data_IF_175644168065
#
_entry.id   IF_175644168065
#
_cell.length_a   1.000
_cell.length_b   1.000
_cell.length_c   1.000
_cell.angle_alpha   90.00
_cell.angle_beta   90.00
_cell.angle_gamma   90.00
#
_symmetry.space_group_name_H-M   'P 1'
#
loop_
_entity.id
_entity.type
_entity.pdbx_description
1 polymer ?
#
# COMPACT_ATOMS: atom_id res chain seq x y z
N UNK A 1 -4.04 -5.09 -9.67
CA UNK A 1 -3.17 -5.60 -9.07
C UNK A 1 -1.77 -4.17 -9.33
N UNK A 2 -0.61 -4.18 -9.01
CA UNK A 2 0.13 -3.30 -8.96
C UNK A 2 0.67 -2.81 -9.77
N UNK A 3 0.87 -3.56 -10.76
CA UNK A 3 1.56 -3.64 -12.30
C UNK A 3 3.13 -3.50 -12.12
N UNK A 4 4.01 -3.56 -11.04
CA UNK A 4 5.25 -3.73 -10.44
C UNK A 4 5.95 -4.78 -10.59
N UNK A 5 6.98 -5.14 -10.54
CA UNK A 5 8.40 -5.90 -10.76
C UNK A 5 8.41 -6.85 -9.27
N UNK A 6 8.60 -8.26 -10.16
CA UNK A 6 8.57 -8.67 -8.45
C UNK A 6 10.21 -8.25 -8.01
N UNK A 7 11.21 -8.11 -8.46
CA UNK A 7 12.50 -7.46 -7.80
C UNK A 7 11.98 -6.43 -7.06
N UNK A 8 11.27 -5.35 -7.33
CA UNK A 8 10.70 -3.87 -6.49
C UNK A 8 9.87 -3.93 -5.26
N UNK A 9 9.21 -5.53 -5.29
CA UNK A 9 8.39 -6.01 -4.63
C UNK A 9 9.45 -6.89 -3.28
N UNK A 10 10.45 -6.98 -3.71
CA UNK A 10 11.78 -7.82 -3.09
C UNK A 10 12.71 -6.39 -2.16
N UNK A 11 12.68 -5.44 -2.82
CA UNK A 11 13.18 -4.27 -3.07
C UNK A 11 12.46 -4.17 -1.40
N UNK A 12 10.96 -3.46 -1.98
CA UNK A 12 10.48 -3.00 -0.84
C UNK A 12 10.27 -3.92 0.36
N UNK A 13 10.08 -5.31 0.44
CA UNK A 13 10.19 -6.03 1.49
C UNK A 13 11.57 -5.61 2.60
N UNK A 14 12.46 -5.56 1.89
CA UNK A 14 13.96 -5.29 2.48
C UNK A 14 14.07 -3.87 3.27
N UNK A 15 13.30 -2.96 2.79
CA UNK A 15 13.38 -1.68 2.93
C UNK A 15 12.25 -1.16 4.03
N UNK A 16 11.06 -1.95 4.16
CA UNK A 16 10.46 -1.20 4.65
C UNK A 16 9.35 -2.42 6.06
N UNK A 17 10.21 -2.56 7.35
CA UNK A 17 9.78 -3.37 7.91
C UNK A 17 8.51 -3.84 8.33
N UNK A 18 7.64 -3.00 7.78
CA UNK A 18 6.00 -3.70 8.30
C UNK A 18 5.31 -4.36 7.10
N UNK A 19 6.24 -4.95 6.45
CA UNK A 19 6.00 -5.74 5.15
C UNK A 19 7.19 -7.08 5.36
N UNK A 20 5.67 -8.30 5.93
CA UNK A 20 6.79 -9.38 6.30
C UNK A 20 6.15 -10.86 5.49
N UNK A 21 6.44 -10.84 4.60
CA UNK A 21 5.34 -12.24 3.75
C UNK A 21 5.77 -12.95 4.39
N UNK A 22 5.25 -14.44 4.44
CA UNK A 22 5.60 -15.71 4.95
C UNK A 22 6.65 -16.20 3.52
N UNK A 23 8.24 -17.15 3.99
CA UNK A 23 8.49 -17.63 3.20
C UNK A 23 7.86 -19.24 2.91
N UNK A 24 7.81 -19.52 1.89
CA UNK A 24 7.99 -21.15 1.61
C UNK A 24 9.36 -21.69 1.78
N UNK A 25 9.33 -22.99 2.04
CA UNK A 25 10.56 -23.61 1.57
C UNK A 25 11.34 -23.66 0.55
N UNK A 26 10.72 -22.91 -0.61
CA UNK A 26 11.18 -22.83 -1.86
C UNK A 26 11.62 -21.24 -2.06
N UNK A 27 11.44 -20.48 -0.96
CA UNK A 27 11.66 -19.01 -1.00
C UNK A 27 10.81 -18.16 -1.59
N UNK A 28 9.40 -18.59 -2.06
CA UNK A 28 8.75 -17.83 -2.81
C UNK A 28 7.53 -17.29 -1.53
N UNK A 29 7.59 -15.94 -1.72
CA UNK A 29 6.88 -14.52 -0.82
C UNK A 29 5.28 -14.68 -0.94
N UNK A 30 4.70 -15.29 0.27
CA UNK A 30 3.33 -14.78 0.07
C UNK A 30 2.83 -14.25 1.30
N UNK A 31 2.45 -13.03 0.69
CA UNK A 31 2.19 -11.73 1.30
C UNK A 31 0.58 -12.02 1.84
N UNK A 32 0.15 -11.47 3.12
CA UNK A 32 -0.83 -11.67 3.86
C UNK A 32 -1.82 -10.50 2.86
N UNK A 33 -3.04 -10.55 3.30
CA UNK A 33 -3.71 -9.04 3.36
C UNK A 33 -3.60 -7.85 3.52
N UNK A 34 -3.00 -7.80 4.88
CA UNK A 34 -2.25 -6.77 5.35
C UNK A 34 -0.57 -6.57 4.98
N UNK A 35 0.24 -7.30 4.21
CA UNK A 35 0.89 -6.95 3.65
C UNK A 35 0.68 -6.17 2.50
N UNK A 36 -0.21 -6.94 1.70
CA UNK A 36 -1.05 -6.18 0.54
C UNK A 36 -1.23 -4.62 1.15
N UNK A 37 -2.44 -4.56 1.90
CA UNK A 37 -2.57 -3.26 2.36
C UNK A 37 -1.28 -2.27 2.24
N UNK A 38 -0.32 -2.66 3.15
CA UNK A 38 1.23 -1.89 2.92
C UNK A 38 1.50 -1.79 1.77
N UNK A 39 1.37 -2.71 1.01
CA UNK A 39 2.35 -2.02 -0.15
C UNK A 39 1.70 -1.32 -1.13
N UNK A 40 0.17 -1.08 -1.09
CA UNK A 40 -0.85 0.20 -1.32
C UNK A 40 0.22 1.23 -1.35
N UNK A 41 -0.27 1.42 0.38
CA UNK A 41 0.68 2.29 1.46
C UNK A 41 1.83 2.96 0.59
N UNK A 42 2.58 1.96 0.75
CA UNK A 42 4.12 2.45 -0.05
C UNK A 42 3.83 2.65 -1.50
N UNK A 43 3.06 1.89 -2.27
CA UNK A 43 3.24 2.61 -3.91
C UNK A 43 2.50 3.71 -3.37
N UNK A 44 1.60 4.46 -3.04
CA UNK A 44 0.86 5.22 -3.35
C UNK A 44 1.92 6.44 -2.81
N UNK A 45 2.92 6.55 -1.47
CA UNK A 45 4.04 7.46 -1.23
C UNK A 45 5.14 7.48 -2.24
N UNK A 46 5.63 6.45 -2.74
CA UNK A 46 6.81 7.04 -3.71
C UNK A 46 6.20 6.98 -4.48
N UNK A 47 5.16 6.33 -5.34
CA UNK A 47 4.50 6.83 -6.90
C UNK A 47 3.73 7.50 -7.33
N UNK A 48 2.58 7.78 -6.65
CA UNK A 48 1.42 8.88 -6.79
C UNK A 48 2.39 10.56 -5.74
N UNK A 49 2.52 10.38 -4.71
CA UNK A 49 3.33 11.38 -3.59
C UNK A 49 4.76 11.84 -3.93
N UNK A 50 5.42 10.71 -4.99
CA UNK A 50 6.72 11.03 -5.14
C UNK A 50 8.20 11.14 -4.11
N UNK A 51 7.72 10.45 -2.81
CA UNK A 51 8.54 10.52 -1.68
C UNK A 51 9.93 9.61 -2.13
N UNK A 52 11.13 10.28 -1.39
CA UNK A 52 11.86 9.07 -1.33
C UNK A 52 11.69 7.72 -0.29
N UNK A 53 12.48 7.13 -0.40
CA UNK A 53 12.40 5.64 0.70
C UNK A 53 12.50 6.03 2.09
N UNK A 54 13.46 6.96 2.30
CA UNK A 54 14.05 7.24 3.12
C UNK A 54 12.59 8.22 3.78
N UNK A 55 11.87 9.53 2.92
CA UNK A 55 10.36 9.81 3.50
C UNK A 55 9.44 8.93 3.51
N UNK A 56 9.36 8.38 2.65
CA UNK A 56 8.25 7.15 3.24
C UNK A 56 8.26 6.23 4.25
N UNK A 57 9.60 6.09 4.60
CA UNK A 57 10.02 5.67 6.22
C UNK A 57 9.67 6.13 7.49
N UNK A 58 9.64 7.33 6.90
CA UNK A 58 9.80 8.55 7.87
C UNK A 58 8.30 8.78 8.66
N UNK A 59 7.60 8.52 6.96
CA UNK A 59 6.03 8.83 6.93
C UNK A 59 4.87 8.12 7.85
N UNK A 60 5.56 6.91 7.97
CA UNK A 60 5.35 5.36 7.97
C UNK A 60 5.67 5.58 9.74
N UNK A 61 6.90 5.96 10.08
CA UNK A 61 7.43 5.95 11.65
C UNK A 61 6.74 6.97 12.53
N UNK A 62 6.74 8.26 12.08
CA UNK A 62 5.90 9.34 12.65
C UNK A 62 4.69 9.00 12.54
N UNK A 63 3.77 8.34 12.26
CA UNK A 63 2.24 8.34 11.99
C UNK A 63 1.92 7.04 12.21
N UNK A 64 2.03 6.74 13.36
CA UNK A 64 1.33 5.10 13.72
C UNK A 64 -0.18 4.85 13.28
N UNK A 65 -0.63 5.91 13.24
CA UNK A 65 -2.22 6.16 12.62
C UNK A 65 -2.51 6.06 10.99
N UNK A 66 -0.86 5.96 9.99
CA UNK A 66 -0.82 6.60 8.68
C UNK A 66 -2.04 5.24 8.03
N UNK A 67 -1.76 3.70 8.63
CA UNK A 67 -2.42 3.02 7.67
C UNK A 67 -3.82 2.97 7.82
N UNK A 68 -4.49 3.38 9.37
CA UNK A 68 -6.26 3.48 9.77
C UNK A 68 -6.47 4.43 8.65
N UNK A 69 -5.82 5.84 8.89
CA UNK A 69 -6.10 7.11 7.97
C UNK A 69 -6.02 6.48 6.23
N UNK A 70 -4.88 6.21 5.68
CA UNK A 70 -4.98 5.22 4.52
C UNK A 70 -6.48 4.56 4.17
N UNK A 71 -6.79 3.54 4.79
CA UNK A 71 -8.31 2.78 5.03
C UNK A 71 -9.34 3.97 4.77
N UNK A 72 -9.21 4.48 5.71
CA UNK A 72 -10.29 5.63 6.27
C UNK A 72 -10.53 6.80 4.57
N UNK A 73 -9.14 6.94 4.02
CA UNK A 73 -9.24 7.64 2.76
C UNK A 73 -9.45 6.89 1.62
N UNK A 74 -8.84 5.58 1.22
CA UNK A 74 -10.11 4.78 0.51
C UNK A 74 -10.99 5.11 0.63
N UNK A 75 -11.98 4.22 1.77
CA UNK A 75 -13.46 4.17 2.13
C UNK A 75 -14.02 5.36 1.37
N UNK A 76 -13.69 6.19 1.87
CA UNK A 76 -14.25 7.58 1.67
C UNK A 76 -14.26 8.18 -0.19
N UNK A 77 -13.35 7.55 -0.70
CA UNK A 77 -12.91 7.51 -2.41
C UNK A 77 -14.00 6.59 -3.09
N UNK A 78 -14.09 4.77 -2.36
CA UNK A 78 -15.01 4.11 -3.21
C UNK A 78 -16.70 4.62 -2.78
N UNK A 79 -16.63 5.41 -1.41
CA UNK A 79 -18.32 6.16 -1.53
C UNK A 79 -18.20 6.90 -2.23
N UNK A 80 -17.29 7.73 -2.47
CA UNK A 80 -17.45 9.14 -3.59
C UNK A 80 -17.78 8.46 -5.00
N UNK A 81 -17.15 7.25 -5.17
CA UNK A 81 -17.36 6.58 -6.86
C UNK A 81 -18.73 5.89 -7.08
N UNK A 82 -19.32 5.34 -5.95
CA UNK A 82 -19.95 4.70 -5.75
C UNK A 82 -21.72 6.08 -5.93
N UNK A 83 -21.43 7.32 -5.04
CA UNK A 83 -22.53 8.15 -4.86
C UNK A 83 -22.55 8.92 -6.78
N UNK A 84 -21.72 8.71 -7.50
CA UNK A 84 -21.25 9.51 -8.74
C UNK A 84 -21.73 8.73 -9.76
N UNK A 85 -21.79 7.25 -9.75
CA UNK A 85 -22.06 6.28 -10.68
C UNK A 85 -23.34 6.09 -10.18
N UNK A 86 -24.27 7.04 -9.13
CA UNK A 86 -25.82 6.87 -8.61
C UNK A 86 -26.21 8.02 -9.40
N UNK A 87 -25.42 8.89 -8.94
CA UNK A 87 -25.92 10.50 -10.44
C UNK A 87 -25.70 10.29 -11.47
N UNK A 88 -24.69 9.46 -12.34
CA UNK A 88 -24.75 9.30 -13.98
C UNK A 88 -26.10 8.28 -14.21
N UNK A 89 -26.42 7.90 -13.25
CA UNK A 89 -27.70 6.54 -13.68
C UNK A 89 -29.16 7.54 -13.61
N UNK A 90 -29.19 8.89 -12.98
CA UNK A 90 -30.01 9.19 -12.78
C UNK A 90 -30.09 10.86 -14.29
#
# INVERSE_FOLDING_TARGET
MFGVNQSLLRFWENEFDIIQPRKNRKGDRHFRPIDIKNLELIYDLLRRRKLTIEGAKDFLKKNTKAAAHFEMIQSLQSLKGFLLEIKAAL
#
